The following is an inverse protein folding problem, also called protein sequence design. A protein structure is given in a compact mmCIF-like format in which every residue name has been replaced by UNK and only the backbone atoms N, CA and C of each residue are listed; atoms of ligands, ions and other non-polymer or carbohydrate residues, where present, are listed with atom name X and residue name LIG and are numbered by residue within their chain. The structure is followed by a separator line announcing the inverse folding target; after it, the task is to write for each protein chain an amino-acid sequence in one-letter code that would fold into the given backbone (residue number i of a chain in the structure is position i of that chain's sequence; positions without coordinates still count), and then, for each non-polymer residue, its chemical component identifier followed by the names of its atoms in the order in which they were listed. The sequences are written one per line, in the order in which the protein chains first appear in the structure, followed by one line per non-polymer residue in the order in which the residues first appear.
data_IF_165510119729
#
_entry.id   IF_165510119729
#
_cell.length_a   1.000
_cell.length_b   1.000
_cell.length_c   1.000
_cell.angle_alpha   90.00
_cell.angle_beta   90.00
_cell.angle_gamma   90.00
#
_symmetry.space_group_name_H-M   'P 1'
#
loop_
_entity.id
_entity.type
_entity.pdbx_description
1 polymer ?
#
# COMPACT_ATOMS: atom_id res chain seq x y z
N UNK A 1 -19.64 -28.26 -37.19
CA UNK A 1 -18.39 -28.47 -36.57
C UNK A 1 -17.46 -27.53 -35.92
N UNK A 2 -17.44 -26.14 -37.44
CA UNK A 2 -16.77 -24.82 -36.36
C UNK A 2 -17.79 -24.03 -35.32
N UNK A 3 -18.66 -23.73 -36.07
CA UNK A 3 -19.52 -23.17 -35.22
C UNK A 3 -19.35 -23.63 -33.24
N UNK A 4 -19.65 -24.86 -32.60
CA UNK A 4 -19.69 -25.56 -31.45
C UNK A 4 -18.47 -24.91 -30.95
N UNK A 5 -17.27 -24.97 -31.63
CA UNK A 5 -16.03 -25.08 -31.01
C UNK A 5 -15.81 -23.39 -30.62
N UNK A 6 -16.40 -22.13 -31.33
CA UNK A 6 -16.43 -21.07 -31.67
C UNK A 6 -17.39 -20.24 -30.17
N UNK A 7 -18.29 -21.00 -30.40
CA UNK A 7 -19.25 -20.57 -29.17
C UNK A 7 -19.13 -21.35 -27.59
N UNK A 8 -18.66 -22.44 -27.35
CA UNK A 8 -17.35 -22.64 -26.51
C UNK A 8 -16.49 -21.87 -26.24
N UNK A 9 -15.06 -21.26 -26.95
CA UNK A 9 -14.59 -20.68 -26.06
C UNK A 9 -15.07 -19.33 -26.59
N UNK A 10 -16.12 -18.53 -27.03
CA UNK A 10 -16.96 -17.61 -26.12
C UNK A 10 -17.07 -17.37 -24.72
N UNK A 11 -17.58 -18.55 -25.06
CA UNK A 11 -18.51 -18.49 -23.34
C UNK A 11 -17.52 -19.32 -22.31
N UNK A 12 -16.41 -19.36 -22.33
CA UNK A 12 -15.38 -19.80 -21.52
C UNK A 12 -14.66 -18.47 -21.54
N UNK A 13 -14.27 -17.62 -21.84
CA UNK A 13 -13.56 -16.03 -21.71
C UNK A 13 -14.60 -15.31 -21.12
N UNK A 14 -15.99 -15.48 -21.53
CA UNK A 14 -17.02 -14.60 -20.75
C UNK A 14 -17.29 -15.28 -19.36
N UNK A 15 -16.88 -16.34 -19.16
CA UNK A 15 -17.30 -17.47 -17.62
C UNK A 15 -15.93 -16.41 -17.01
N UNK A 16 -14.26 -16.71 -17.75
CA UNK A 16 -13.25 -16.18 -17.11
C UNK A 16 -13.50 -14.40 -16.63
N UNK A 17 -14.27 -13.95 -17.43
CA UNK A 17 -14.36 -12.29 -17.62
C UNK A 17 -15.12 -11.80 -16.10
N UNK A 18 -16.18 -12.70 -15.84
CA UNK A 18 -17.24 -12.27 -14.80
C UNK A 18 -16.49 -13.25 -13.62
N UNK A 19 -15.97 -14.29 -13.44
CA UNK A 19 -15.10 -14.07 -12.17
C UNK A 19 -14.25 -13.58 -11.89
N UNK A 20 -13.17 -12.86 -13.15
CA UNK A 20 -12.24 -12.08 -12.21
C UNK A 20 -12.95 -10.58 -11.74
N UNK A 21 -13.84 -10.10 -12.55
CA UNK A 21 -14.70 -8.75 -11.86
C UNK A 21 -14.93 -9.13 -10.66
N UNK A 22 -15.44 -10.47 -10.38
CA UNK A 22 -16.31 -10.81 -9.12
C UNK A 22 -15.48 -10.94 -8.03
N UNK A 23 -14.35 -11.35 -8.34
CA UNK A 23 -12.95 -11.66 -7.34
C UNK A 23 -12.29 -9.89 -7.60
N UNK A 24 -12.12 -9.39 -8.17
CA UNK A 24 -11.85 -7.90 -8.42
C UNK A 24 -12.21 -7.05 -7.34
N UNK A 25 -13.79 -7.35 -7.35
CA UNK A 25 -14.97 -6.00 -6.78
C UNK A 25 -14.97 -6.63 -5.61
N UNK A 26 -15.01 -7.93 -4.82
CA UNK A 26 -14.96 -8.59 -3.98
C UNK A 26 -13.53 -8.19 -2.82
N UNK A 27 -12.17 -8.39 -3.27
CA UNK A 27 -11.00 -7.86 -2.62
C UNK A 27 -11.39 -6.14 -2.57
N UNK A 28 -11.50 -5.88 -3.94
CA UNK A 28 -11.27 -4.36 -3.45
C UNK A 28 -12.33 -3.82 -1.89
N UNK A 29 -13.89 -4.35 -1.83
CA UNK A 29 -14.42 -4.29 -1.22
C UNK A 29 -13.65 -4.29 0.05
N UNK A 30 -13.55 -5.54 0.16
CA UNK A 30 -12.97 -6.01 1.72
C UNK A 30 -11.58 -5.39 1.84
N UNK A 31 -10.30 -4.79 0.89
CA UNK A 31 -9.87 -3.46 1.08
C UNK A 31 -10.27 -2.35 2.01
N UNK A 32 -11.41 -1.85 1.26
CA UNK A 32 -11.92 -0.61 1.80
C UNK A 32 -12.25 -0.51 2.77
N UNK A 33 -13.02 -2.04 3.69
CA UNK A 33 -13.37 -2.32 4.81
C UNK A 33 -12.24 -2.16 5.62
N UNK A 34 -11.16 -2.91 5.48
CA UNK A 34 -10.40 -3.22 6.26
C UNK A 34 -9.34 -1.13 6.60
N UNK A 35 -9.35 -0.85 5.35
CA UNK A 35 -8.64 0.28 5.23
C UNK A 35 -9.58 2.17 6.19
N UNK A 36 -11.08 1.37 5.89
CA UNK A 36 -12.29 2.37 6.85
C UNK A 36 -11.66 1.83 8.37
N UNK A 37 -12.12 0.32 8.43
CA UNK A 37 -11.82 0.41 9.83
C UNK A 37 -10.58 0.55 10.81
N UNK A 38 -9.66 0.58 9.87
CA UNK A 38 -8.11 1.14 10.55
C UNK A 38 -8.38 2.76 10.43
N UNK A 39 -8.81 3.89 9.29
CA UNK A 39 -9.24 5.29 10.17
C UNK A 39 -9.88 5.39 10.82
N UNK A 40 -11.04 4.96 10.34
CA UNK A 40 -11.89 5.28 11.81
C UNK A 40 -11.81 4.72 12.87
N UNK A 41 -10.88 3.53 13.52
CA UNK A 41 -10.14 3.88 14.67
C UNK A 41 -9.35 4.76 15.22
N UNK A 42 -8.53 5.33 14.78
CA UNK A 42 -7.96 6.26 14.38
C UNK A 42 -8.56 7.62 14.44
N UNK A 43 -9.88 7.89 13.55
CA UNK A 43 -10.11 9.05 13.96
C UNK A 43 -10.91 9.64 15.13
N UNK A 44 -11.51 8.40 15.51
CA UNK A 44 -12.28 8.16 16.44
C UNK A 44 -11.47 8.69 18.24
N UNK A 45 -10.54 8.03 18.02
CA UNK A 45 -9.29 8.59 19.30
C UNK A 45 -9.53 10.24 19.59
N UNK A 46 -9.11 10.88 18.16
CA UNK A 46 -9.45 12.14 17.68
C UNK A 46 -10.70 13.31 18.29
N UNK A 47 -11.43 12.65 17.96
CA UNK A 47 -12.95 12.63 18.25
C UNK A 47 -13.24 13.11 19.87
N UNK A 48 -12.19 11.82 20.57
CA UNK A 48 -12.24 11.69 22.30
C UNK A 48 -11.41 12.69 22.74
N UNK A 49 -10.62 13.82 22.38
CA UNK A 49 -9.85 14.67 22.49
C UNK A 49 -8.17 14.02 22.76
N UNK A 50 -8.19 12.70 22.53
CA UNK A 50 -6.67 12.16 22.83
C UNK A 50 -6.12 12.72 21.34
N UNK A 51 -4.59 13.24 22.14
CA UNK A 51 -3.63 13.23 20.85
C UNK A 51 -3.45 12.24 20.33
N UNK A 52 -3.09 11.93 18.81
CA UNK A 52 -3.16 11.75 17.79
C UNK A 52 -1.28 11.10 17.67
N UNK A 53 -0.91 10.38 17.84
CA UNK A 53 0.36 9.55 18.09
C UNK A 53 0.85 9.90 16.76
N UNK A 54 2.18 10.03 16.41
CA UNK A 54 2.80 10.21 15.23
C UNK A 54 2.49 9.07 14.28
N UNK A 55 2.82 7.74 15.08
CA UNK A 55 2.50 6.37 14.15
C UNK A 55 0.91 6.28 13.90
N UNK A 56 -0.07 6.48 14.53
CA UNK A 56 -1.03 6.81 14.53
C UNK A 56 -1.62 7.63 13.00
N UNK A 57 -1.06 8.97 13.02
CA UNK A 57 -1.13 9.81 12.17
C UNK A 57 -0.19 8.93 10.77
N UNK A 58 1.05 8.44 10.48
CA UNK A 58 1.32 7.14 9.59
C UNK A 58 0.49 6.15 9.08
N UNK A 59 0.20 5.49 10.05
CA UNK A 59 -1.08 4.25 9.89
C UNK A 59 -2.07 5.15 9.19
N UNK A 60 -2.57 6.06 9.65
CA UNK A 60 -4.06 6.88 9.01
C UNK A 60 -3.73 7.29 7.32
N UNK A 61 -2.39 7.73 7.28
CA UNK A 61 -2.51 8.35 5.80
C UNK A 61 -1.97 7.41 4.97
N UNK A 62 -1.52 6.02 5.46
CA UNK A 62 -1.42 4.98 4.80
C UNK A 62 -3.10 4.21 4.45
N UNK A 63 -3.81 4.07 5.47
CA UNK A 63 -5.08 3.91 5.37
C UNK A 63 -5.97 4.65 4.45
N UNK A 64 -5.84 6.31 4.32
CA UNK A 64 -6.24 6.87 3.40
C UNK A 64 -6.31 6.56 1.83
N UNK A 65 -4.81 6.79 1.91
CA UNK A 65 -3.99 6.24 0.47
C UNK A 65 -4.33 4.95 -0.05
N UNK A 66 -4.99 3.90 0.91
CA UNK A 66 -5.27 2.35 0.30
C UNK A 66 -6.61 2.54 -0.07
N UNK A 67 -7.34 3.55 0.54
CA UNK A 67 -9.07 3.81 0.51
C UNK A 67 -8.62 4.67 -1.42
N UNK A 68 -8.20 5.73 -1.51
CA UNK A 68 -8.35 5.81 -2.71
C UNK A 68 -7.74 4.71 -3.62
N UNK A 69 -6.67 4.40 -3.82
CA UNK A 69 -6.40 2.99 -4.13
C UNK A 69 -7.63 2.11 -4.57
N UNK A 70 -8.40 1.67 -3.63
CA UNK A 70 -9.01 0.74 -4.14
C UNK A 70 -10.45 1.48 -4.61
N UNK A 71 -10.75 2.47 -4.32
CA UNK A 71 -11.77 3.01 -4.71
C UNK A 71 -11.83 3.13 -6.41
N UNK A 72 -10.18 3.85 -6.62
CA UNK A 72 -9.91 4.14 -8.11
C UNK A 72 -10.16 2.33 -8.89
N UNK A 73 -9.50 1.44 -8.35
CA UNK A 73 -9.63 0.08 -8.81
C UNK A 73 -11.03 -0.15 -8.78
N UNK A 74 -11.95 -0.06 -8.24
CA UNK A 74 -13.18 -0.24 -7.96
C UNK A 74 -14.23 0.09 -9.39
N UNK A 75 -14.03 1.68 -9.41
CA UNK A 75 -13.70 2.72 -10.37
C UNK A 75 -13.82 1.94 -12.20
N UNK A 76 -12.49 1.62 -11.80
CA UNK A 76 -11.94 0.68 -13.22
C UNK A 76 -12.78 -0.79 -13.46
N UNK A 77 -13.14 -1.53 -12.38
CA UNK A 77 -13.94 -2.54 -12.83
C UNK A 77 -15.27 -2.29 -13.04
N UNK A 78 -15.77 -1.01 -12.77
CA UNK A 78 -17.39 -0.42 -12.88
C UNK A 78 -17.69 0.05 -14.39
N UNK A 79 -15.99 0.64 -14.59
CA UNK A 79 -15.94 1.61 -16.09
C UNK A 79 -15.88 0.54 -17.26
N UNK A 80 -15.39 -1.06 -16.72
CA UNK A 80 -14.78 -1.70 -17.95
C UNK A 80 -16.08 -2.71 -18.27
N UNK A 81 -17.45 -2.55 -17.11
CA UNK A 81 -18.12 -3.53 -17.26
C UNK A 81 -19.71 -2.52 -18.30
N UNK A 82 -19.71 -1.40 -17.25
CA UNK A 82 -21.46 -0.44 -17.42
C UNK A 82 -20.89 0.23 -18.30
N UNK A 83 -19.82 0.81 -19.07
CA UNK A 83 -19.79 2.15 -19.70
C UNK A 83 -18.53 1.96 -20.70
N UNK A 84 -18.21 0.95 -21.45
CA UNK A 84 -17.07 0.45 -22.34
C UNK A 84 -16.70 2.10 -23.37
N UNK A 85 -17.85 2.87 -23.23
CA UNK A 85 -17.42 4.32 -23.88
C UNK A 85 -17.33 5.04 -22.77
N UNK A 86 -16.40 5.02 -22.15
CA UNK A 86 -15.72 6.00 -21.02
C UNK A 86 -15.42 7.49 -21.62
N UNK A 87 -15.42 8.42 -21.42
CA UNK A 87 -14.21 9.63 -22.00
C UNK A 87 -13.25 9.41 -21.42
N UNK A 88 -12.00 9.49 -22.05
CA UNK A 88 -10.69 9.37 -21.85
C UNK A 88 -10.02 10.05 -20.71
N UNK A 89 -10.36 10.91 -20.22
CA UNK A 89 -10.62 11.91 -19.29
C UNK A 89 -10.66 11.24 -17.61
N UNK A 90 -11.85 10.18 -17.74
CA UNK A 90 -12.26 9.99 -16.55
C UNK A 90 -11.32 8.60 -16.70
N UNK A 91 -11.13 7.94 -17.42
CA UNK A 91 -9.71 6.82 -17.32
C UNK A 91 -8.55 7.43 -16.73
N UNK A 92 -8.07 8.37 -17.63
CA UNK A 92 -6.94 8.85 -17.31
C UNK A 92 -6.73 9.35 -15.76
N UNK A 93 -7.94 10.10 -15.01
CA UNK A 93 -7.94 10.71 -13.97
C UNK A 93 -8.01 9.11 -12.57
N UNK A 94 -8.84 8.17 -12.89
CA UNK A 94 -8.76 7.10 -12.57
C UNK A 94 -7.59 6.36 -12.41
N UNK A 95 -6.71 6.53 -13.26
CA UNK A 95 -5.35 5.88 -13.67
C UNK A 95 -4.47 6.17 -12.67
N UNK A 96 -4.49 7.97 -12.75
CA UNK A 96 -3.84 9.04 -12.56
C UNK A 96 -3.98 8.46 -10.51
N UNK A 97 -5.05 8.64 -10.03
CA UNK A 97 -5.72 8.57 -8.75
C UNK A 97 -5.38 7.01 -7.93
N UNK A 98 -5.03 6.11 -8.75
CA UNK A 98 -4.33 5.08 -8.43
C UNK A 98 -3.11 4.71 -8.08
N UNK A 99 -2.32 5.48 -9.61
CA UNK A 99 -1.03 5.16 -9.35
C UNK A 99 -0.50 6.21 -8.16
N UNK A 100 -0.81 7.78 -8.14
CA UNK A 100 -0.28 8.47 -7.37
C UNK A 100 -0.76 7.89 -5.62
N UNK A 101 -1.90 7.24 -5.68
CA UNK A 101 -2.34 6.41 -4.35
C UNK A 101 -0.99 5.66 -4.09
N UNK A 102 -0.63 4.74 -5.18
CA UNK A 102 0.34 3.46 -5.29
C UNK A 102 1.71 4.12 -4.67
N UNK A 103 1.91 4.90 -5.27
CA UNK A 103 3.46 5.59 -5.17
C UNK A 103 3.09 6.43 -3.08
N UNK A 104 2.24 7.26 -3.12
CA UNK A 104 2.31 7.58 -1.52
C UNK A 104 2.21 6.56 -0.76
N UNK A 105 1.93 5.04 -0.93
CA UNK A 105 1.75 4.19 0.04
C UNK A 105 3.06 3.64 -0.27
N UNK A 106 3.79 3.19 -1.21
CA UNK A 106 5.28 3.17 -0.81
C UNK A 106 6.22 4.04 0.00
N UNK A 107 6.08 5.10 -0.34
CA UNK A 107 7.00 6.08 0.39
C UNK A 107 6.19 6.41 2.22
N UNK A 108 5.24 6.48 2.12
CA UNK A 108 4.55 5.87 3.75
C UNK A 108 4.36 4.78 4.36
N UNK A 109 4.92 4.03 3.89
CA UNK A 109 5.33 2.39 4.28
C UNK A 109 6.48 2.90 4.67
N UNK A 110 7.98 3.35 3.63
CA UNK A 110 8.92 3.16 4.22
C UNK A 110 9.29 3.89 5.52
N UNK A 111 8.19 5.60 5.20
CA UNK A 111 8.13 6.33 6.83
C UNK A 111 7.69 5.45 7.80
N UNK A 112 7.17 4.80 7.52
CA UNK A 112 6.87 3.53 9.39
C UNK A 112 7.42 2.75 9.25
N UNK A 113 7.99 1.86 8.37
CA UNK A 113 9.30 1.25 8.90
C UNK A 113 10.68 1.90 9.30
N UNK A 114 11.14 2.90 9.01
CA UNK A 114 11.95 4.09 9.30
C UNK A 114 11.77 4.18 11.18
N UNK A 115 10.24 4.60 10.97
CA UNK A 115 9.54 5.47 12.49
C UNK A 115 9.77 4.08 13.72
N UNK A 116 9.43 3.16 13.07
CA UNK A 116 9.31 1.37 13.90
C UNK A 116 11.13 1.38 14.49
N UNK A 117 11.42 1.37 13.38
CA UNK A 117 13.09 0.90 13.73
C UNK A 117 13.37 2.44 14.86
N UNK A 118 13.04 3.34 14.53
CA UNK A 118 13.64 4.50 15.41
C UNK A 118 13.07 4.35 17.34
N UNK A 119 11.52 3.99 16.87
CA UNK A 119 11.21 4.20 18.36
C UNK A 119 11.49 2.67 19.36
N UNK A 120 12.93 1.38 18.90
CA UNK A 120 12.77 0.48 19.49
C UNK A 120 14.41 0.43 19.06
N UNK A 121 15.45 1.42 18.64
CA UNK A 121 16.87 0.91 18.82
C UNK A 121 16.88 2.19 19.59
N UNK A 122 18.04 2.30 20.64
CA UNK A 122 18.69 2.61 21.47
C UNK A 122 19.82 3.26 20.45
N UNK A 123 19.88 4.08 20.00
CA UNK A 123 20.54 5.02 19.34
C UNK A 123 21.80 5.43 20.04
N UNK A 124 23.09 4.77 20.02
CA UNK A 124 24.38 5.65 19.94
C UNK A 124 25.18 6.25 19.03
N UNK A 125 24.69 6.33 17.59
CA UNK A 125 25.54 7.03 16.79
C UNK A 125 24.49 7.94 16.53
N UNK A 126 25.06 9.54 16.59
CA UNK A 126 24.48 10.67 16.46
C UNK A 126 23.60 11.09 14.87
N UNK A 127 24.29 10.18 14.33
CA UNK A 127 23.08 10.56 12.80
C UNK A 127 22.19 9.94 12.81
N UNK A 128 21.78 8.76 13.50
CA UNK A 128 20.67 7.80 14.18
C UNK A 128 19.31 8.55 14.88
N UNK A 129 20.67 9.37 16.04
CA UNK A 129 19.70 10.53 16.42
C UNK A 129 19.34 11.67 16.60
N UNK A 130 20.02 12.43 15.15
CA UNK A 130 19.49 12.82 14.40
C UNK A 130 18.69 13.13 13.55
N UNK A 131 18.27 11.70 12.91
CA UNK A 131 17.37 10.90 12.18
C UNK A 131 16.16 11.06 12.91
N UNK A 132 15.85 10.33 14.30
CA UNK A 132 15.18 10.23 15.20
C UNK A 132 14.33 11.45 15.63
N UNK A 133 15.05 12.83 16.13
CA UNK A 133 14.71 13.65 16.32
C UNK A 133 14.07 14.92 15.06
N UNK A 134 14.54 14.70 14.12
CA UNK A 134 14.00 15.18 12.81
C UNK A 134 12.58 14.50 12.33
N UNK A 135 12.42 13.21 12.56
CA UNK A 135 11.74 12.31 12.06
C UNK A 135 10.36 12.47 12.95
N UNK A 136 10.80 12.56 14.41
CA UNK A 136 9.38 12.23 15.94
C UNK A 136 8.74 13.95 15.23
N UNK A 137 9.91 15.22 15.49
CA UNK A 137 8.89 16.08 15.35
C UNK A 137 8.44 16.61 14.29
N UNK A 138 8.60 16.14 12.82
CA UNK A 138 8.68 16.30 11.46
C UNK A 138 7.29 15.14 10.70
N UNK A 139 6.62 14.32 11.27
CA UNK A 139 6.09 13.68 11.23
C UNK A 139 5.06 14.12 9.83
N UNK A 140 4.53 14.97 10.65
CA UNK A 140 3.17 15.41 10.11
C UNK A 140 3.56 15.90 8.66
N UNK A 141 4.76 16.98 8.41
CA UNK A 141 5.07 17.70 7.29
C UNK A 141 6.02 16.41 6.58
N UNK A 142 6.39 15.14 6.99
CA UNK A 142 7.12 14.22 5.90
C UNK A 142 5.90 13.20 5.41
N UNK A 143 4.90 13.46 6.44
CA UNK A 143 3.23 12.67 5.30
C UNK A 143 2.81 13.30 4.31
N UNK A 144 2.76 15.41 4.41
CA UNK A 144 2.41 15.96 3.39
C UNK A 144 3.48 15.61 2.29
N UNK A 145 4.77 16.03 2.49
CA UNK A 145 5.31 16.18 1.40
C UNK A 145 5.84 14.78 0.60
N UNK A 146 5.82 13.46 1.34
CA UNK A 146 5.54 12.35 0.44
C UNK A 146 4.38 12.36 -0.34
N UNK A 147 3.43 12.69 0.16
CA UNK A 147 1.95 12.51 -0.78
C UNK A 147 1.77 13.60 -1.69
N UNK A 148 2.31 14.91 -1.80
CA UNK A 148 2.60 15.89 -2.54
C UNK A 148 3.45 15.13 -3.53
N UNK A 149 5.00 14.82 -3.08
CA UNK A 149 6.28 14.10 -4.12
C UNK A 149 4.94 12.96 -5.02
N UNK A 150 4.06 12.31 -4.69
CA UNK A 150 3.62 11.08 -5.40
C UNK A 150 2.61 11.48 -6.11
N UNK A 151 2.19 13.11 -6.02
CA UNK A 151 0.93 13.55 -7.26
C UNK A 151 1.74 14.26 -8.14
N UNK A 152 3.07 14.68 -7.62
CA UNK A 152 3.77 15.49 -8.51
C UNK A 152 4.76 14.74 -9.61
N UNK A 153 5.11 13.52 -9.28
CA UNK A 153 5.52 12.30 -9.51
C UNK A 153 4.79 11.53 -10.52
N UNK A 154 3.46 10.90 -10.61
CA UNK A 154 2.41 11.06 -11.47
C UNK A 154 1.70 12.10 -12.37
N UNK A 155 2.00 13.38 -11.69
CA UNK A 155 1.82 14.12 -12.90
C UNK A 155 2.61 14.24 -14.13
N UNK A 156 4.16 14.21 -13.43
CA UNK A 156 4.73 14.53 -14.60
C UNK A 156 4.76 13.38 -15.91
N UNK A 157 4.51 12.15 -15.13
CA UNK A 157 4.34 10.74 -15.79
C UNK A 157 3.34 10.68 -16.93
N UNK A 158 1.95 11.54 -16.46
CA UNK A 158 0.90 10.96 -17.28
C UNK A 158 0.76 12.64 -17.92
N UNK A 159 1.13 13.72 -17.48
CA UNK A 159 0.75 14.82 -18.33
C UNK A 159 2.07 15.15 -19.01
N UNK A 160 2.79 15.49 -18.78
CA UNK A 160 4.06 16.47 -18.75
C UNK A 160 5.00 15.49 -19.71
N UNK A 161 5.41 14.27 -19.72
CA UNK A 161 6.14 13.35 -20.73
C UNK A 161 4.91 13.46 -22.08
N UNK A 162 3.72 12.70 -21.80
CA UNK A 162 2.49 12.66 -23.47
C UNK A 162 3.07 14.09 -23.84
N UNK A 163 2.78 14.85 -23.76
CA UNK A 163 2.57 16.41 -24.19
C UNK A 163 3.94 16.47 -24.48
N UNK A 164 5.49 16.44 -23.85
CA UNK A 164 6.65 16.54 -25.00
C UNK A 164 6.71 15.12 -26.21
N UNK A 165 6.33 14.49 -25.71
CA UNK A 165 6.68 13.01 -26.75
C UNK A 165 5.49 13.77 -28.58
N UNK A 166 4.36 13.74 -28.09
CA UNK A 166 3.34 14.16 -28.90
C UNK A 166 3.26 15.81 -29.55
N UNK A 167 4.10 16.70 -28.97
CA UNK A 167 4.29 17.75 -29.71
C UNK A 167 5.70 17.78 -30.24
N UNK A 168 6.40 17.14 -30.28
CA UNK A 168 7.77 16.87 -31.15
C UNK A 168 7.48 15.66 -32.71
N UNK A 169 5.94 14.85 -32.99
CA UNK A 169 5.89 14.60 -34.11
C UNK A 169 5.40 14.67 -35.18
N UNK A 170 5.79 15.81 -35.90
CA UNK A 170 5.33 16.21 -37.46
C UNK A 170 5.64 14.50 -38.30
N UNK A 171 4.05 13.88 -38.18
CA UNK A 171 3.66 13.44 -39.11
C UNK A 171 4.85 11.77 -40.03
N UNK A 172 4.45 10.79 -39.34
CA UNK A 172 4.52 9.53 -40.20
C UNK A 172 4.03 8.42 -39.22
N UNK A 173 3.07 7.17 -39.98
CA UNK A 173 2.00 6.53 -39.57
C UNK A 173 3.09 5.19 -39.02
N UNK A 174 4.44 5.29 -39.46
CA UNK A 174 5.06 3.93 -38.99
C UNK A 174 6.17 4.08 -37.87
N UNK A 175 5.78 5.60 -37.13
CA UNK A 175 6.92 5.78 -35.94
C UNK A 175 5.92 5.69 -35.00
N UNK A 176 5.05 4.92 -34.85
CA UNK A 176 3.63 4.96 -33.82
C UNK A 176 4.40 3.97 -32.89
N UNK A 177 4.80 2.95 -33.32
CA UNK A 177 5.29 1.93 -32.28
C UNK A 177 6.13 2.32 -31.88
N UNK A 178 7.37 2.62 -32.23
CA UNK A 178 8.51 3.22 -31.59
C UNK A 178 8.17 4.05 -30.46
N UNK A 179 7.58 4.96 -30.64
CA UNK A 179 6.84 6.10 -29.51
C UNK A 179 6.35 5.48 -28.38
N UNK A 180 5.39 4.60 -28.76
CA UNK A 180 5.07 3.74 -27.81
C UNK A 180 5.34 2.70 -26.73
N UNK A 181 6.61 2.23 -27.41
CA UNK A 181 7.50 1.38 -26.58
C UNK A 181 8.32 2.23 -25.97
N UNK A 182 9.07 3.42 -26.25
CA UNK A 182 9.89 4.65 -25.45
C UNK A 182 8.93 4.69 -24.23
N UNK A 183 7.87 4.82 -24.34
CA UNK A 183 6.77 5.58 -23.67
C UNK A 183 6.74 4.72 -22.47
N UNK A 184 6.12 3.36 -22.44
CA UNK A 184 6.43 2.15 -22.03
C UNK A 184 7.31 1.59 -21.59
N UNK A 185 8.86 2.12 -21.67
CA UNK A 185 9.91 2.09 -20.87
C UNK A 185 10.20 2.94 -20.25
N UNK A 186 10.16 4.40 -20.36
CA UNK A 186 9.80 5.49 -19.75
C UNK A 186 9.17 4.91 -18.30
N UNK A 187 7.71 4.78 -18.38
CA UNK A 187 6.87 4.13 -17.52
C UNK A 187 7.52 3.22 -16.42
N UNK A 188 8.09 2.66 -17.10
CA UNK A 188 8.96 1.35 -15.95
C UNK A 188 9.86 1.66 -15.41
N UNK A 189 10.68 2.49 -16.47
CA UNK A 189 11.86 3.59 -14.84
C UNK A 189 11.35 4.22 -14.32
N UNK A 190 10.14 4.97 -14.52
CA UNK A 190 9.39 6.06 -13.49
C UNK A 190 9.07 4.92 -12.31
N UNK A 191 8.29 4.09 -12.47
CA UNK A 191 7.61 2.77 -11.58
C UNK A 191 8.96 2.42 -10.96
N UNK A 192 10.13 2.33 -11.30
CA UNK A 192 11.27 1.50 -11.15
C UNK A 192 12.28 2.38 -10.02
N UNK A 193 11.94 3.70 -9.90
CA UNK A 193 12.83 4.66 -8.89
C UNK A 193 12.19 4.38 -7.45
N UNK A 194 10.88 4.89 -7.14
CA UNK A 194 10.28 4.67 -6.18
C UNK A 194 10.61 3.74 -5.11
N UNK A 195 10.61 2.39 -5.33
CA UNK A 195 10.74 1.00 -5.64
C UNK A 195 12.39 0.74 -5.40
N UNK A 196 13.31 0.66 -5.78
CA UNK A 196 14.31 0.97 -5.72
C UNK A 196 15.02 1.96 -4.91
N UNK A 197 15.01 2.99 -3.96
CA UNK A 197 15.06 3.79 -2.84
C UNK A 197 14.32 2.78 -1.89
N UNK A 198 13.09 2.63 -2.00
CA UNK A 198 12.05 1.84 -0.64
C UNK A 198 13.08 0.71 -0.64
N UNK A 199 13.62 0.27 -1.65
CA UNK A 199 13.96 -1.22 -1.42
C UNK A 199 15.72 -1.04 -0.30
N UNK A 200 16.45 -0.26 -1.08
CA UNK A 200 17.70 0.33 -0.19
C UNK A 200 17.11 0.33 0.66
N UNK A 201 16.46 1.31 1.22
CA UNK A 201 16.12 1.52 3.01
C UNK A 201 15.80 0.51 3.45
N UNK A 202 14.87 -0.48 3.04
CA UNK A 202 14.57 -1.88 3.82
C UNK A 202 15.44 -2.64 4.31
N UNK A 203 16.42 -2.37 3.32
CA UNK A 203 17.93 -3.56 3.37
C UNK A 203 19.14 -2.76 4.36
N UNK A 204 18.99 -1.46 4.40
CA UNK A 204 19.46 -0.73 5.15
C UNK A 204 18.89 -0.90 6.68
N UNK A 205 17.72 -0.86 6.89
CA UNK A 205 17.55 -1.05 8.17
C UNK A 205 17.63 -2.73 8.50
N UNK A 206 17.40 -3.47 7.63
CA UNK A 206 17.68 -4.55 8.34
C UNK A 206 18.76 -5.35 8.57
N UNK A 207 20.06 -4.83 8.19
CA UNK A 207 21.32 -4.40 8.38
C UNK A 207 21.69 -4.07 9.69
N UNK A 208 21.29 -3.12 9.76
CA UNK A 208 21.48 -2.31 10.76
C UNK A 208 20.75 -2.82 11.59
N UNK A 209 19.29 -3.45 12.06
CA UNK A 209 18.61 -4.31 13.03
C UNK A 209 19.49 -5.51 13.68
N UNK A 210 20.19 -6.32 12.39
CA UNK A 210 20.45 -7.65 12.67
C UNK A 210 22.15 -7.24 13.26
N UNK A 211 22.34 -6.25 13.27
CA UNK A 211 23.87 -5.35 14.10
C UNK A 211 23.52 -5.20 15.31
N UNK A 212 22.48 -4.45 15.56
CA UNK A 212 22.06 -3.92 16.91
C UNK A 212 21.83 -5.29 17.58
N UNK A 213 20.97 -6.14 16.87
CA UNK A 213 20.64 -7.32 17.90
C UNK A 213 21.65 -8.12 18.35
N UNK A 214 22.56 -8.33 17.53
CA UNK A 214 24.12 -9.33 17.83
C UNK A 214 24.89 -8.51 18.77
N UNK A 215 25.12 -7.42 18.72
CA UNK A 215 25.86 -6.60 19.69
C UNK A 215 24.89 -6.53 21.17
N UNK A 216 23.48 -6.31 20.91
CA UNK A 216 22.94 -6.98 22.06
C UNK A 216 23.24 -7.76 22.97
N UNK A 217 23.12 -8.63 22.03
CA UNK A 217 23.10 -10.56 22.39
C UNK A 217 24.37 -10.82 23.04
N UNK A 218 25.54 -9.89 22.25
CA UNK A 218 27.17 -10.43 23.02
C UNK A 218 27.54 -9.28 23.73
N UNK A 219 26.26 -8.77 24.43
CA UNK A 219 26.59 -7.46 25.85
C UNK A 219 25.83 -8.02 26.80
N UNK A 220 25.52 -9.42 27.29
CA UNK A 220 24.53 -10.15 28.49
C UNK A 220 23.66 -9.36 28.64
N UNK A 221 22.99 -8.22 28.13
CA UNK A 221 21.89 -7.90 28.68
C UNK A 221 20.36 -8.28 27.71
N UNK A 222 20.14 -9.51 27.96
CA UNK A 222 18.70 -10.20 27.56
C UNK A 222 17.33 -10.06 28.50
N UNK A 223 17.42 -8.57 28.02
CA UNK A 223 15.63 -8.18 29.04
C UNK A 223 15.06 -7.36 27.87
N UNK A 224 15.14 -6.83 26.70
CA UNK A 224 14.59 -6.53 26.02
C UNK A 224 13.45 -7.51 24.65
N UNK A 225 12.47 -7.13 25.28
CA UNK A 225 11.45 -7.76 24.18
C UNK A 225 11.75 -8.47 23.34
N UNK A 226 12.42 -9.37 23.30
CA UNK A 226 12.62 -9.81 22.09
C UNK A 226 11.90 -10.12 20.56
N UNK A 227 10.21 -10.50 21.35
CA UNK A 227 9.27 -10.76 20.37
C UNK A 227 8.91 -9.50 19.90
N UNK A 228 9.30 -8.64 20.44
CA UNK A 228 8.95 -7.05 19.45
C UNK A 228 10.04 -6.75 18.06
N UNK A 229 10.72 -7.03 18.38
CA UNK A 229 12.16 -6.91 17.48
C UNK A 229 11.71 -7.94 16.47
N UNK A 230 11.58 -9.12 16.82
CA UNK A 230 10.97 -9.95 15.53
C UNK A 230 9.64 -9.85 15.02
N UNK A 231 8.87 -9.47 15.53
CA UNK A 231 7.61 -8.94 15.14
C UNK A 231 7.70 -7.92 13.70
N UNK A 232 8.38 -6.95 14.29
CA UNK A 232 8.75 -5.92 12.85
C UNK A 232 9.65 -6.22 12.07
N UNK A 233 10.63 -7.36 12.08
CA UNK A 233 12.06 -7.49 11.34
C UNK A 233 10.72 -8.63 10.22
N UNK A 234 9.94 -9.37 10.72
CA UNK A 234 8.79 -9.40 9.99
C UNK A 234 8.13 -9.11 9.32
N UNK A 235 7.46 -8.04 10.09
CA UNK A 235 6.80 -7.05 8.87
C UNK A 235 7.58 -6.34 7.90
N UNK A 236 8.65 -5.80 8.50
CA UNK A 236 9.64 -4.82 7.43
C UNK A 236 9.99 -6.19 6.22
N UNK A 237 10.35 -7.49 6.22
CA UNK A 237 10.81 -7.81 5.28
C UNK A 237 9.38 -8.63 4.60
N UNK A 238 8.23 -8.77 5.30
CA UNK A 238 7.01 -8.99 4.31
C UNK A 238 6.60 -7.65 3.49
N UNK A 239 6.57 -6.76 4.35
CA UNK A 239 5.99 -5.52 3.58
C UNK A 239 7.13 -5.26 2.24
N UNK A 240 8.40 -5.56 2.54
CA UNK A 240 9.30 -5.34 1.38
C UNK A 240 9.05 -6.58 -0.01
N UNK A 241 8.83 -7.62 0.92
CA UNK A 241 8.23 -8.82 -0.49
C UNK A 241 7.44 -8.66 -0.93
N UNK A 242 6.13 -8.40 -0.21
CA UNK A 242 4.74 -7.44 -0.91
C UNK A 242 4.76 -6.40 -2.19
N UNK A 243 5.61 -5.49 -1.67
CA UNK A 243 6.04 -4.36 -2.29
C UNK A 243 7.04 -4.78 -4.02
N UNK A 244 7.90 -5.91 -3.60
CA UNK A 244 9.06 -6.15 -4.57
C UNK A 244 7.72 -7.72 -5.74
N UNK A 245 6.59 -7.55 -5.01
CA UNK A 245 6.02 -8.67 -5.81
C UNK A 245 4.85 -7.55 -6.65
N UNK A 246 4.48 -6.76 -6.17
CA UNK A 246 3.88 -5.78 -6.72
C UNK A 246 4.32 -5.13 -8.18
N UNK A 247 5.63 -4.99 -7.72
CA UNK A 247 6.70 -4.61 -8.92
C UNK A 247 6.73 -5.09 -10.03
N UNK A 248 7.14 -6.39 -9.88
CA UNK A 248 6.56 -7.46 -11.01
C UNK A 248 5.92 -7.81 -11.73
N UNK A 249 4.53 -8.08 -11.24
CA UNK A 249 3.64 -7.79 -11.28
C UNK A 249 2.94 -6.36 -12.27
N UNK A 250 3.33 -5.71 -11.97
CA UNK A 250 3.29 -4.25 -13.00
C UNK A 250 4.12 -4.44 -14.32
N UNK A 251 5.76 -4.92 -14.05
CA UNK A 251 6.38 -5.14 -14.70
C UNK A 251 5.41 -6.66 -15.94
N UNK A 252 5.33 -7.35 -15.66
CA UNK A 252 4.52 -8.28 -16.51
C UNK A 252 3.16 -8.03 -16.78
N UNK A 253 2.82 -7.10 -16.31
CA UNK A 253 1.30 -6.75 -16.94
C UNK A 253 1.57 -6.07 -18.18
N UNK A 254 2.54 -5.26 -18.84
CA UNK A 254 2.92 -4.71 -19.79
C UNK A 254 3.01 -5.81 -21.17
N UNK A 255 3.32 -6.62 -20.86
CA UNK A 255 3.74 -7.80 -22.28
C UNK A 255 2.36 -8.78 -22.20
N UNK A 256 0.98 -8.25 -21.13
CA UNK A 256 -0.04 -9.94 -21.56
C UNK A 256 -1.13 -9.74 -22.31
N UNK A 257 -1.85 -9.78 -23.04
CA UNK A 257 -3.47 -9.87 -23.47
C UNK A 257 -4.51 -9.30 -22.36
N UNK A 258 -5.09 -8.66 -22.60
CA UNK A 258 -6.03 -7.98 -22.03
C UNK A 258 -6.90 -9.00 -21.08
N UNK A 259 -7.11 -10.11 -21.24
CA UNK A 259 -8.05 -11.04 -20.06
C UNK A 259 -6.63 -11.72 -18.87
N UNK A 260 -5.33 -11.67 -19.16
CA UNK A 260 -4.28 -11.88 -18.58
C UNK A 260 -3.98 -10.68 -17.63
N UNK A 261 -4.02 -9.16 -18.44
CA UNK A 261 -4.16 -8.18 -17.59
C UNK A 261 -4.61 -7.66 -16.74
N UNK A 262 -5.76 -8.16 -16.59
CA UNK A 262 -7.44 -8.42 -15.73
C UNK A 262 -6.65 -9.04 -14.45
N UNK A 263 -6.19 -10.27 -14.54
CA UNK A 263 -5.90 -11.36 -13.59
C UNK A 263 -4.59 -10.92 -12.94
N UNK A 264 -3.59 -10.27 -13.61
CA UNK A 264 -2.50 -9.67 -12.88
C UNK A 264 -2.88 -8.57 -11.97
N UNK A 265 -4.05 -7.38 -12.46
CA UNK A 265 -4.61 -6.65 -11.86
C UNK A 265 -5.17 -6.96 -10.52
N UNK A 266 -6.36 -8.28 -10.41
CA UNK A 266 -6.67 -8.66 -9.36
C UNK A 266 -5.75 -9.42 -8.59
N UNK A 267 -4.61 -10.11 -9.13
CA UNK A 267 -3.63 -10.44 -8.22
C UNK A 267 -2.68 -9.35 -6.92
N UNK A 268 -2.70 -7.87 -8.21
CA UNK A 268 -1.95 -7.18 -7.67
C UNK A 268 -2.58 -6.38 -6.38
N UNK A 269 -4.32 -6.84 -6.29
CA UNK A 269 -4.67 -5.86 -5.34
C UNK A 269 -5.05 -7.00 -4.01
N UNK A 270 -4.62 -8.20 -3.91
CA UNK A 270 -4.45 -8.78 -2.99
C UNK A 270 -3.45 -8.65 -1.99
N UNK A 271 -1.99 -7.90 -2.28
CA UNK A 271 -1.15 -7.35 -1.55
C UNK A 271 -1.02 -6.46 -0.79
N UNK A 272 -1.89 -5.34 -1.17
CA UNK A 272 -2.17 -4.02 -0.48
C UNK A 272 -3.29 -4.83 0.53
N UNK A 273 -4.22 -5.78 0.74
CA UNK A 273 -5.25 -6.57 1.32
C UNK A 273 -3.90 -7.05 2.65
N UNK A 274 -2.99 -7.95 1.94
CA UNK A 274 -2.16 -8.69 2.69
C UNK A 274 -1.62 -7.76 3.27
N UNK A 275 -0.77 -6.96 2.81
CA UNK A 275 -0.07 -5.68 4.10
C UNK A 275 -0.94 -5.01 5.02
N UNK A 276 -2.25 -4.81 5.04
CA UNK A 276 -3.48 -4.35 5.91
C UNK A 276 -3.34 -5.02 7.27
N UNK A 277 -3.69 -6.66 7.14
CA UNK A 277 -3.61 -7.27 7.82
C UNK A 277 -2.13 -7.54 8.54
N UNK A 278 -1.23 -7.89 7.98
CA UNK A 278 -0.28 -7.60 8.94
C UNK A 278 0.13 -6.31 9.47
N UNK A 279 -0.29 -5.05 9.14
CA UNK A 279 -0.41 -4.06 9.84
C UNK A 279 -1.21 -3.87 10.76
N UNK A 280 -2.46 -4.80 10.64
CA UNK A 280 -3.00 -4.80 12.04
C UNK A 280 -2.77 -5.78 13.36
N UNK A 281 -1.57 -6.83 12.68
CA UNK A 281 -1.56 -7.72 13.70
C UNK A 281 -0.30 -7.28 14.29
N UNK A 282 0.68 -6.07 13.72
CA UNK A 282 1.68 -5.68 13.89
C UNK A 282 1.59 -4.66 15.19
N UNK A 283 0.38 -3.38 14.72
CA UNK A 283 0.11 -2.77 15.72
C UNK A 283 -0.83 -3.02 17.02
N UNK A 284 -0.10 -3.73 17.81
CA UNK A 284 -1.21 -3.67 19.37
C UNK A 284 -2.50 -2.93 18.80
N UNK A 285 -2.16 -1.80 19.02
CA UNK A 285 -3.45 -0.56 19.28
C UNK A 285 -5.07 -1.47 18.42
N UNK A 286 -3.97 -1.29 16.95
CA UNK A 286 -4.99 -1.82 16.38
C UNK A 286 -5.68 -3.35 17.04
N UNK A 287 -5.31 -4.02 16.59
CA UNK A 287 -4.87 -5.71 16.93
C UNK A 287 -5.98 -5.44 18.09
N UNK A 288 -6.03 -4.57 19.24
CA UNK A 288 -6.03 -4.78 20.49
C UNK A 288 -8.32 -4.88 19.33
N UNK A 289 -8.15 -3.19 18.95
CA UNK A 289 -9.60 -2.81 18.82
C UNK A 289 -10.23 -3.33 18.00
N UNK A 290 -9.80 -4.68 17.01
CA UNK A 290 -10.05 -5.55 16.05
C UNK A 290 -10.27 -7.10 17.26
N UNK A 291 -9.77 -7.37 17.91
CA UNK A 291 -10.22 -8.23 18.61
C UNK A 291 -11.77 -7.99 19.58
N UNK A 292 -11.46 -6.59 19.96
CA UNK A 292 -12.82 -6.26 20.89
C UNK A 292 -14.05 -6.35 19.85
N UNK A 293 -14.11 -5.42 18.61
CA UNK A 293 -15.04 -5.26 18.09
C UNK A 293 -15.81 -7.25 17.74
N UNK A 294 -14.56 -7.93 17.33
CA UNK A 294 -14.77 -9.55 17.01
C UNK A 294 -15.73 -10.17 18.03
N UNK A 295 -15.14 -9.71 19.29
CA UNK A 295 -15.53 -10.84 20.53
C UNK A 295 -16.65 -9.59 21.35
N UNK A 296 -16.85 -8.82 20.71
CA UNK A 296 -18.58 -8.04 21.57
C UNK A 296 -19.34 -7.64 20.16
N UNK A 297 -19.17 -8.72 19.30
CA UNK A 297 -19.86 -9.20 18.09
C UNK A 297 -20.44 -10.72 18.77
N UNK A 298 -20.06 -11.03 19.74
CA UNK A 298 -21.06 -12.36 20.53
C UNK A 298 -21.10 -11.88 21.70
N UNK A 299 -22.96 -12.18 21.71
CA UNK A 299 -23.44 -11.02 22.87
C UNK A 299 -23.52 -11.65 24.43
N UNK A 300 -22.57 -12.10 25.01
CA UNK A 300 -22.66 -12.60 25.79
C UNK A 300 -21.20 -12.39 26.91
N UNK A 301 -20.04 -11.47 26.91
CA UNK A 301 -19.47 -10.83 27.75
C UNK A 301 -19.43 -9.49 28.06
N UNK A 302 -19.46 -8.71 27.39
CA UNK A 302 -18.70 -7.58 27.24
C UNK A 302 -19.08 -6.83 28.09
N UNK A 303 -19.85 -7.02 29.55
CA UNK A 303 -20.30 -6.05 30.68
C UNK A 303 -19.65 -6.59 31.80
N UNK A 304 -18.96 -7.34 31.90
CA UNK A 304 -17.91 -7.98 33.29
C UNK A 304 -16.81 -7.06 33.27
N UNK A 305 -16.05 -6.69 31.85
CA UNK A 305 -14.83 -6.38 32.28
C UNK A 305 -14.75 -5.00 32.46
N UNK A 306 -15.67 -4.01 32.08
CA UNK A 306 -15.48 -2.46 31.97
C UNK A 306 -15.43 -2.45 33.39
N UNK A 307 -16.03 -2.57 34.52
CA UNK A 307 -16.38 -2.44 35.95
C UNK A 307 -15.18 -2.94 37.15
N UNK A 308 -14.45 -4.11 36.42
CA UNK A 308 -13.45 -5.18 36.95
C UNK A 308 -12.50 -4.04 36.99
N UNK A 309 -12.00 -3.18 36.38
CA UNK A 309 -10.49 -2.37 35.91
C UNK A 309 -10.71 -0.90 37.29
N UNK A 310 -12.12 -1.13 37.45
CA UNK A 310 -12.41 0.60 38.23
C UNK A 310 -12.73 0.50 39.43
N UNK A 311 -12.29 -0.40 40.18
CA UNK A 311 -11.92 -1.20 41.50
C UNK A 311 -10.51 -1.28 42.17
N UNK A 312 -9.84 -1.05 41.78
CA UNK A 312 -8.37 -1.80 42.43
C UNK A 312 -7.23 -0.36 42.68
N UNK A 313 -8.02 1.18 43.22
CA UNK A 313 -7.28 1.99 43.97
C UNK A 313 -8.00 2.85 44.91
N UNK A 314 -8.44 1.72 45.93
CA UNK A 314 -8.44 2.70 47.07
C UNK A 314 -7.84 2.27 48.33
#
# INVERSE_FOLDING_TARGET
MANSTEEDYCETDLSKFLICISLGGTLALTGLLIQSFIVAGNFSDWLKRRSITSADQIITSIGISRIFYHTAFLLSLISMVCFPEIPEIVSTLTEFIGNSSTIANIWLSTLLSIFFYIKISTFHNAFLLCLKTFILERVTYLIVAFVLLSLIYTSLNYFVLPMHFFSNGTHNHSLHYTEVTIILYVNILWIFFPFLVFFIVVLLLIILLCFHMRRMNNGGNVTGNTDTYHRIITFTILSSLVCAFYLLINIFQMYMEILDMMWLYVIANIFPVVNSFLLIYVVMKLRNQFIVIVHCGTPHECELNIWGMCSIHN
#
